data_IF_843835172792
#
_entry.id   IF_843835172792
#
_cell.length_a   1.000
_cell.length_b   1.000
_cell.length_c   1.000
_cell.angle_alpha   90.00
_cell.angle_beta   90.00
_cell.angle_gamma   90.00
#
_symmetry.space_group_name_H-M   'P 1'
#
loop_
_entity.id
_entity.type
_entity.pdbx_description
1 polymer ?
#
# COMPACT_ATOMS: atom_id res chain seq x y z
N UNK A 1 -8.38 -2.66 -13.45
CA UNK A 1 -8.29 -1.22 -13.36
C UNK A 1 -8.03 -1.39 -11.69
N UNK A 2 -6.32 -1.03 -11.22
CA UNK A 2 -5.85 -0.89 -10.17
C UNK A 2 -6.33 0.73 -9.82
N UNK A 3 -6.26 1.31 -8.73
CA UNK A 3 -6.31 2.45 -8.63
C UNK A 3 -5.07 2.55 -7.61
N UNK A 4 -4.21 3.01 -8.00
CA UNK A 4 -3.05 3.78 -7.37
C UNK A 4 -3.02 5.04 -6.85
N UNK A 5 -2.62 5.24 -5.39
CA UNK A 5 -2.72 6.88 -4.69
C UNK A 5 -0.75 6.76 -4.21
N UNK A 6 -0.41 7.92 -4.40
CA UNK A 6 0.67 8.28 -4.01
C UNK A 6 0.21 9.11 -2.42
N UNK A 7 0.20 8.91 -1.64
CA UNK A 7 -0.05 9.61 -0.45
C UNK A 7 1.50 10.57 0.15
N UNK A 8 2.08 10.44 0.30
CA UNK A 8 3.56 10.84 0.99
C UNK A 8 4.87 10.66 -0.50
N UNK A 9 5.71 10.89 -0.27
CA UNK A 9 6.79 10.97 -1.20
C UNK A 9 7.21 9.52 -1.56
N UNK A 10 6.99 8.68 -0.08
CA UNK A 10 7.45 7.26 0.02
C UNK A 10 6.10 6.27 0.07
N UNK A 11 5.10 6.69 0.09
CA UNK A 11 4.01 6.06 0.92
C UNK A 11 2.70 5.96 -0.15
N UNK A 12 1.73 4.60 -0.39
CA UNK A 12 1.35 4.24 -1.45
C UNK A 12 0.09 3.29 -0.60
N UNK A 13 -0.96 3.43 -1.25
CA UNK A 13 -1.59 3.14 -1.53
C UNK A 13 -2.92 2.50 -2.50
N UNK A 14 -2.70 0.98 -2.78
CA UNK A 14 -3.20 0.31 -4.08
C UNK A 14 -4.63 -0.28 -3.82
N UNK A 15 -5.63 -0.31 -4.52
CA UNK A 15 -6.91 -1.05 -4.43
C UNK A 15 -6.58 -1.97 -5.83
N UNK A 16 -6.79 -3.27 -5.55
CA UNK A 16 -6.58 -4.28 -6.37
C UNK A 16 -8.17 -4.53 -7.22
N UNK A 17 -8.50 -4.57 -8.74
CA UNK A 17 -9.87 -5.38 -8.43
C UNK A 17 -9.19 -6.36 -9.52
N UNK A 18 -10.12 -7.07 -10.04
CA UNK A 18 -10.08 -8.33 -10.79
C UNK A 18 -9.49 -9.43 -10.33
N UNK A 19 -9.27 -9.67 -9.35
CA UNK A 19 -8.25 -10.48 -8.89
C UNK A 19 -8.86 -12.01 -8.63
N UNK A 20 -8.11 -12.95 -9.84
CA UNK A 20 -9.09 -14.15 -9.49
C UNK A 20 -8.30 -15.34 -8.91
N UNK A 21 -7.12 -14.88 -8.79
CA UNK A 21 -6.22 -15.62 -7.45
C UNK A 21 -5.71 -14.88 -6.51
N UNK A 22 -5.53 -15.26 -5.41
CA UNK A 22 -5.12 -14.26 -3.81
C UNK A 22 -4.00 -14.35 -3.83
N UNK A 23 -3.24 -15.12 -4.95
CA UNK A 23 -1.61 -15.09 -4.69
C UNK A 23 -0.94 -14.31 -5.26
N UNK A 24 -1.59 -14.03 -6.57
CA UNK A 24 -0.98 -12.79 -7.61
C UNK A 24 -1.18 -11.14 -6.85
N UNK A 25 -1.84 -10.90 -6.04
CA UNK A 25 -1.88 -9.93 -5.48
C UNK A 25 -1.00 -9.20 -4.66
N UNK A 26 -0.16 -9.99 -3.93
CA UNK A 26 1.05 -9.71 -3.26
C UNK A 26 2.72 -10.02 -4.11
N UNK A 27 2.45 -10.90 -4.88
CA UNK A 27 3.44 -10.80 -6.00
C UNK A 27 3.23 -9.15 -6.84
N UNK A 28 2.29 -8.77 -7.35
CA UNK A 28 2.09 -7.84 -8.38
C UNK A 28 2.43 -6.62 -7.46
N UNK A 29 2.03 -6.71 -6.11
CA UNK A 29 2.22 -5.45 -5.48
C UNK A 29 3.81 -4.91 -5.27
N UNK A 30 4.51 -5.99 -4.67
CA UNK A 30 5.73 -6.66 -4.75
C UNK A 30 7.10 -5.93 -5.53
N UNK A 31 6.53 -6.29 -7.07
CA UNK A 31 6.68 -6.22 -8.44
C UNK A 31 7.07 -4.44 -8.55
N UNK A 32 5.61 -4.34 -7.81
CA UNK A 32 5.44 -2.42 -8.54
C UNK A 32 6.45 -1.83 -7.33
N UNK A 33 6.43 -2.23 -6.11
CA UNK A 33 7.60 -2.07 -5.21
C UNK A 33 8.53 -1.53 -5.52
N UNK A 34 9.25 -2.50 -5.93
CA UNK A 34 10.44 -2.78 -6.85
C UNK A 34 10.57 -2.55 -7.59
N UNK A 35 9.73 -2.08 -8.55
CA UNK A 35 9.86 -1.29 -9.90
C UNK A 35 10.08 0.13 -9.32
N UNK A 36 9.31 0.84 -8.75
CA UNK A 36 9.56 1.87 -8.64
C UNK A 36 10.61 2.33 -7.56
N UNK A 37 11.48 1.25 -6.93
CA UNK A 37 12.75 1.49 -6.33
C UNK A 37 13.68 1.72 -6.87
N UNK A 38 13.73 0.70 -8.29
CA UNK A 38 14.70 0.72 -9.53
C UNK A 38 14.38 1.71 -10.22
N UNK A 39 13.25 2.47 -10.53
CA UNK A 39 13.48 3.57 -10.86
C UNK A 39 14.18 4.94 -10.42
N UNK A 40 14.31 4.90 -8.90
CA UNK A 40 14.70 5.92 -8.16
C UNK A 40 16.19 6.04 -8.16
N UNK A 41 16.58 4.28 -8.45
CA UNK A 41 18.20 4.03 -8.39
C UNK A 41 18.39 4.50 -10.14
N UNK A 42 17.79 4.51 -10.93
CA UNK A 42 18.18 4.98 -12.22
C UNK A 42 18.12 6.11 -12.48
N UNK A 43 17.09 6.70 -11.61
CA UNK A 43 17.04 8.43 -11.85
C UNK A 43 18.84 9.06 -11.15
N UNK A 44 19.36 8.36 -10.50
CA UNK A 44 20.22 8.46 -9.70
C UNK A 44 20.04 9.46 -8.75
N UNK A 45 19.14 8.95 -7.95
CA UNK A 45 18.56 9.42 -6.11
C UNK A 45 19.53 9.27 -5.28
N UNK A 46 20.67 10.05 -4.48
CA UNK A 46 21.55 9.19 -3.56
C UNK A 46 20.96 8.97 -2.52
N UNK A 47 19.91 9.28 -2.14
CA UNK A 47 19.06 8.57 -0.99
C UNK A 47 18.48 7.44 -1.08
N UNK A 48 18.45 6.26 -0.50
CA UNK A 48 17.58 4.91 -0.66
C UNK A 48 15.97 5.66 -0.62
N UNK A 49 15.52 4.73 -2.15
CA UNK A 49 14.26 4.99 -1.89
C UNK A 49 13.33 4.01 -1.04
N UNK A 50 12.71 4.46 -0.08
CA UNK A 50 12.20 3.34 0.59
C UNK A 50 10.65 3.16 0.71
N UNK A 51 10.04 2.61 -0.15
CA UNK A 51 8.63 2.41 -0.52
C UNK A 51 7.77 1.57 0.50
N UNK A 52 6.83 2.09 1.14
CA UNK A 52 6.15 1.51 1.95
C UNK A 52 4.32 1.39 0.89
N UNK A 53 3.87 0.47 0.65
CA UNK A 53 2.90 0.15 0.45
C UNK A 53 1.72 -0.84 0.49
N UNK A 54 0.35 0.29 1.33
CA UNK A 54 -0.65 -0.77 1.61
C UNK A 54 -1.66 -1.04 0.53
N UNK A 55 -1.92 -1.97 0.49
CA UNK A 55 -2.81 -3.04 -0.34
C UNK A 55 -4.51 -3.84 -0.13
N UNK A 56 -5.33 -3.68 -0.82
CA UNK A 56 -6.41 -3.90 -0.26
C UNK A 56 -7.39 -4.52 -1.55
N UNK A 57 -8.23 -4.96 -1.48
CA UNK A 57 -8.99 -6.05 -3.06
C UNK A 57 -10.06 -6.03 -3.16
N UNK A 58 -10.84 -5.89 -4.53
CA UNK A 58 -12.48 -5.43 -4.56
C UNK A 58 -12.30 -6.58 -5.08
N UNK A 59 -13.62 -7.19 -4.84
CA UNK A 59 -14.33 -7.26 -3.87
C UNK A 59 -14.51 -8.18 -2.41
N UNK A 60 -13.24 -8.45 -2.61
CA UNK A 60 -12.72 -9.71 -1.26
C UNK A 60 -12.84 -8.36 0.15
N UNK A 61 -11.85 -7.56 0.12
CA UNK A 61 -11.90 -6.59 1.47
C UNK A 61 -12.83 -5.52 0.83
N UNK A 62 -13.76 -5.27 0.18
CA UNK A 62 -15.29 -4.56 0.58
C UNK A 62 -15.59 -4.05 -0.89
N UNK A 63 -16.90 -3.37 -1.27
CA UNK A 63 -17.62 -3.26 -2.44
C UNK A 63 -17.56 -1.76 -2.15
N UNK A 64 -17.15 -0.69 -1.36
CA UNK A 64 -17.46 0.58 -1.45
C UNK A 64 -15.74 0.90 -1.39
N UNK A 65 -15.56 2.04 -2.22
CA UNK A 65 -14.55 2.99 -2.31
C UNK A 65 -13.62 2.76 -1.19
N UNK A 66 -14.39 3.80 0.10
CA UNK A 66 -14.06 4.37 1.21
C UNK A 66 -13.82 2.94 1.90
N UNK A 67 -14.76 1.78 2.11
CA UNK A 67 -13.98 1.04 2.97
C UNK A 67 -12.79 0.31 2.15
N UNK A 68 -12.52 0.03 1.15
CA UNK A 68 -11.09 0.10 0.52
C UNK A 68 -10.11 0.80 0.62
N UNK A 69 -10.42 2.17 0.69
CA UNK A 69 -8.97 3.29 1.30
C UNK A 69 -8.83 2.69 2.27
N UNK A 70 -9.85 2.73 3.21
CA UNK A 70 -9.17 2.73 4.87
C UNK A 70 -8.48 1.68 4.96
N UNK A 71 -8.82 0.28 4.48
CA UNK A 71 -8.34 -1.17 4.72
C UNK A 71 -7.17 -0.88 4.04
N UNK A 72 -6.75 -0.23 2.67
CA UNK A 72 -5.47 -0.22 2.35
C UNK A 72 -4.63 0.76 3.24
N UNK A 73 -5.11 1.68 3.50
CA UNK A 73 -4.31 2.94 4.85
C UNK A 73 -4.54 1.98 5.91
N UNK A 74 -5.04 0.97 6.38
CA UNK A 74 -4.75 0.23 7.76
C UNK A 74 -3.28 -0.55 6.70
N UNK A 75 -3.75 -1.22 5.97
CA UNK A 75 -2.18 -2.10 5.83
C UNK A 75 -0.97 -1.52 4.88
N UNK A 76 -1.21 0.02 4.89
CA UNK A 76 -0.07 1.20 4.90
C UNK A 76 0.25 1.33 6.20
N UNK A 77 -0.36 1.79 6.74
CA UNK A 77 0.00 1.75 8.78
C UNK A 77 0.92 0.47 9.09
N UNK A 78 0.86 -0.67 8.78
CA UNK A 78 1.42 -1.87 9.32
C UNK A 78 2.31 -1.47 8.39
N UNK A 79 2.62 -1.54 7.37
CA UNK A 79 3.99 -1.65 6.37
C UNK A 79 5.04 -0.65 7.12
N UNK A 80 4.83 0.52 7.47
CA UNK A 80 5.79 1.43 8.13
C UNK A 80 5.98 1.24 9.92
N UNK A 81 4.87 0.35 10.64
CA UNK A 81 5.18 -0.52 11.89
C UNK A 81 6.36 -1.38 11.65
N UNK A 82 6.54 -1.89 10.30
CA UNK A 82 7.09 -2.98 10.20
C UNK A 82 8.49 -2.61 10.11
N UNK A 83 8.69 -1.16 9.51
CA UNK A 83 10.34 -0.81 9.11
C UNK A 83 10.12 -0.36 8.30
N UNK A 84 9.18 0.18 7.51
CA UNK A 84 8.82 0.49 5.89
C UNK A 84 9.68 -0.44 5.25
N UNK A 85 9.67 0.28 3.82
CA UNK A 85 10.64 -0.58 2.45
C UNK A 85 9.80 -1.88 2.60
N UNK A 86 8.58 -1.80 2.55
CA UNK A 86 7.52 -3.69 2.32
C UNK A 86 6.34 -3.06 2.00
N UNK A 87 5.71 -4.11 1.88
CA UNK A 87 4.36 -4.04 1.22
C UNK A 87 3.64 -4.85 1.99
N UNK A 88 2.68 -4.70 2.58
CA UNK A 88 1.75 -5.17 3.14
C UNK A 88 0.19 -5.18 2.73
N UNK A 89 -0.55 -6.56 2.69
CA UNK A 89 -1.67 -6.99 2.26
C UNK A 89 -3.18 -6.81 3.54
N UNK A 90 -3.97 -6.08 3.49
CA UNK A 90 -4.84 -5.85 4.05
C UNK A 90 -5.33 -7.21 4.50
N UNK A 91 -5.22 -7.96 5.84
CA UNK A 91 -6.36 -8.79 6.29
C UNK A 91 -6.79 -9.02 7.57
N UNK A 92 -7.55 -9.51 8.04
CA UNK A 92 -8.51 -8.94 9.29
C UNK A 92 -7.78 -9.37 10.82
N UNK A 93 -6.41 -9.89 10.63
CA UNK A 93 -5.56 -9.51 11.92
C UNK A 93 -5.28 -8.28 12.26
N UNK A 94 -5.34 -7.01 10.81
CA UNK A 94 -5.19 -6.15 11.15
C UNK A 94 -6.26 -5.26 11.85
N UNK A 95 -7.49 -5.71 11.75
CA UNK A 95 -8.98 -5.21 12.52
C UNK A 95 -8.38 -4.72 14.50
N UNK A 96 -7.57 -5.54 14.94
CA UNK A 96 -7.82 -5.39 16.12
C UNK A 96 -5.72 -4.74 16.39
N UNK A 97 -5.58 -4.23 15.45
CA UNK A 97 -4.27 -3.46 15.87
C UNK A 97 -4.34 -1.83 16.42
N UNK A 98 -4.03 -1.53 16.95
CA UNK A 98 -3.66 0.07 17.08
C UNK A 98 -3.77 0.49 15.23
N UNK A 99 -4.20 1.82 15.17
CA UNK A 99 -4.39 2.24 13.71
C UNK A 99 -4.38 3.78 13.63
N UNK A 100 -3.47 4.29 12.85
CA UNK A 100 -3.60 5.64 12.63
C UNK A 100 -3.51 5.75 11.11
N UNK A 101 -4.23 6.75 10.90
CA UNK A 101 -4.85 6.93 8.96
C UNK A 101 -3.40 7.86 8.59
N UNK A 102 -2.79 7.13 7.60
CA UNK A 102 -1.80 7.59 6.97
C UNK A 102 -2.56 8.94 6.16
N UNK A 103 -3.23 8.68 5.33
CA UNK A 103 -4.04 9.85 4.82
C UNK A 103 -4.55 11.04 5.49
N UNK A 104 -5.05 11.16 6.78
CA UNK A 104 -5.55 12.25 7.51
C UNK A 104 -3.94 12.43 7.35
N UNK A 105 -2.96 11.94 7.97
CA UNK A 105 -2.05 12.42 8.43
C UNK A 105 -0.99 13.10 7.73
N UNK A 106 -1.16 12.96 6.54
CA UNK A 106 -0.53 13.19 5.06
C UNK A 106 -1.27 15.01 4.82
N UNK A 107 -3.01 14.61 5.41
CA UNK A 107 -3.58 15.92 4.89
C UNK A 107 -3.46 17.34 5.86
N UNK A 108 -2.73 16.31 6.79
CA UNK A 108 -2.80 17.70 8.42
C UNK A 108 -1.40 18.09 7.93
N UNK A 109 -0.47 17.84 7.43
CA UNK A 109 0.80 18.74 7.11
C UNK A 109 0.54 19.71 5.95
#
# INVERSE_FOLDING_TARGET
DDIVCRIGGDEFLIIMRNIKDSRLPLMKADELRAGIEKLGLEADVRVPLSISVGVSFYPVDGTDDAVLLYKADKALYEAKKRGKNNCVIYSKELENEPFMSQITAAESE
#
